data_IF_213288712359
#
_entry.id   IF_213288712359
#
_cell.length_a   1.000
_cell.length_b   1.000
_cell.length_c   1.000
_cell.angle_alpha   90.00
_cell.angle_beta   90.00
_cell.angle_gamma   90.00
#
_symmetry.space_group_name_H-M   'P 1'
#
loop_
_entity.id
_entity.type
_entity.pdbx_description
1 polymer ?
#
# COMPACT_ATOMS: atom_id res chain seq x y z
N UNK A 1 -13.22 -2.51 -3.57
CA UNK A 1 -12.31 -3.22 -4.18
C UNK A 1 -11.10 -2.86 -4.97
N UNK A 2 -10.26 -2.87 -4.71
CA UNK A 2 -9.59 -2.16 -6.48
C UNK A 2 -8.72 -3.27 -7.61
N UNK A 3 -8.10 -3.09 -8.43
CA UNK A 3 -7.66 -4.14 -9.36
C UNK A 3 -6.82 -3.87 -10.18
N UNK A 4 -6.61 -4.76 -11.28
CA UNK A 4 -6.51 -4.40 -13.04
C UNK A 4 -7.34 -4.92 -13.65
N UNK A 5 -8.24 -4.05 -14.62
CA UNK A 5 -9.61 -4.59 -15.06
C UNK A 5 -9.09 -3.66 -16.71
N UNK A 6 -9.37 -4.74 -17.78
CA UNK A 6 -9.62 -4.48 -18.93
C UNK A 6 -8.13 -3.03 -19.50
N UNK A 7 -6.96 -3.11 -18.64
CA UNK A 7 -5.71 -2.65 -18.98
C UNK A 7 -5.75 -1.31 -18.30
N UNK A 8 -6.77 -0.82 -17.25
CA UNK A 8 -7.02 0.08 -16.41
C UNK A 8 -6.99 -0.09 -14.70
N UNK A 9 -6.04 0.52 -14.49
CA UNK A 9 -5.40 0.28 -12.87
C UNK A 9 -6.79 1.35 -12.58
N UNK A 10 -7.79 0.33 -11.29
CA UNK A 10 -8.62 0.59 -10.45
C UNK A 10 -7.77 0.51 -9.15
N UNK A 11 -7.45 1.79 -8.72
CA UNK A 11 -6.83 1.12 -7.06
C UNK A 11 -7.91 1.50 -5.95
N UNK A 12 -7.61 1.37 -4.85
CA UNK A 12 -8.65 0.75 -3.91
C UNK A 12 -9.62 1.95 -3.47
N UNK A 13 -10.31 2.20 -3.41
CA UNK A 13 -11.32 3.60 -3.44
C UNK A 13 -12.68 3.70 -1.92
N UNK A 14 -12.67 2.25 -1.40
CA UNK A 14 -13.04 1.83 -0.57
C UNK A 14 -12.26 2.76 0.62
N UNK A 15 -12.88 3.52 1.70
CA UNK A 15 -12.53 4.18 2.44
C UNK A 15 -13.23 3.77 3.83
N UNK A 16 -12.84 3.15 4.79
CA UNK A 16 -12.96 3.06 6.22
C UNK A 16 -14.11 4.68 7.03
N UNK A 17 -14.52 4.38 8.42
CA UNK A 17 -14.78 5.60 9.21
C UNK A 17 -14.05 6.73 9.32
N UNK A 18 -12.65 6.42 8.91
CA UNK A 18 -10.92 6.85 9.58
C UNK A 18 -10.59 7.27 8.13
N UNK A 19 -11.28 7.35 6.87
CA UNK A 19 -11.19 7.87 5.32
C UNK A 19 -9.70 7.26 5.39
N UNK A 20 -9.11 5.78 5.83
CA UNK A 20 -8.58 4.99 5.64
C UNK A 20 -8.93 4.36 4.15
N UNK A 21 -7.89 4.15 3.16
CA UNK A 21 -8.19 3.39 2.29
C UNK A 21 -8.24 1.93 2.66
N UNK A 22 -9.07 1.15 2.33
CA UNK A 22 -8.65 -0.63 2.99
C UNK A 22 -9.93 -1.09 2.81
N UNK A 23 -9.45 -2.78 2.55
CA UNK A 23 -10.34 -3.45 1.52
C UNK A 23 -11.24 -4.23 2.98
N UNK A 24 -10.29 -4.83 3.97
CA UNK A 24 -10.86 -5.64 4.83
C UNK A 24 -10.92 -4.57 6.53
N UNK A 25 -10.25 -3.52 6.34
CA UNK A 25 -10.08 -2.88 7.42
C UNK A 25 -8.88 -3.20 8.12
N UNK A 26 -7.94 -4.24 8.01
CA UNK A 26 -6.77 -4.62 8.76
C UNK A 26 -5.72 -4.35 8.03
N UNK A 27 -5.35 -3.86 6.97
CA UNK A 27 -4.21 -3.07 6.24
C UNK A 27 -4.82 -2.02 5.37
N UNK A 28 -4.07 -0.69 5.35
CA UNK A 28 -4.56 0.65 4.90
C UNK A 28 -3.41 1.55 4.19
N UNK A 29 -3.78 2.72 3.06
CA UNK A 29 -3.49 3.59 3.03
C UNK A 29 -4.08 4.79 3.35
N UNK A 30 -3.04 5.63 4.65
CA UNK A 30 -3.71 6.93 4.67
C UNK A 30 -3.44 7.66 3.06
N UNK A 31 -4.31 8.64 2.97
CA UNK A 31 -4.14 9.65 1.65
C UNK A 31 -4.82 8.89 0.26
N UNK A 32 -3.95 9.46 -0.61
CA UNK A 32 -4.22 9.10 -2.05
C UNK A 32 -3.63 7.57 -2.08
N UNK A 33 -4.40 6.61 -3.42
CA UNK A 33 -3.65 5.37 -3.47
C UNK A 33 -3.41 5.15 -4.81
N UNK A 34 -3.25 6.93 -5.91
CA UNK A 34 -2.68 7.04 -6.66
C UNK A 34 -1.70 7.69 -6.09
N UNK A 35 -0.54 7.43 -6.66
CA UNK A 35 0.83 8.23 -6.36
C UNK A 35 1.98 8.41 -7.66
N UNK A 36 2.43 9.48 -7.23
CA UNK A 36 3.34 9.68 -8.75
C UNK A 36 5.03 8.90 -8.62
N UNK A 37 5.35 8.23 -9.42
CA UNK A 37 6.45 7.84 -9.79
C UNK A 37 7.77 8.55 -9.54
N UNK A 38 7.62 9.42 -8.36
CA UNK A 38 8.63 9.62 -7.45
C UNK A 38 9.64 9.10 -6.97
N UNK A 39 10.39 9.15 -6.50
CA UNK A 39 11.65 8.22 -5.49
C UNK A 39 11.54 8.84 -4.24
N UNK A 40 10.98 9.77 -4.11
CA UNK A 40 10.68 10.90 -2.76
C UNK A 40 9.70 10.42 -2.68
N UNK A 41 8.65 10.06 -3.16
CA UNK A 41 7.58 10.45 -2.93
C UNK A 41 7.28 8.76 -1.55
N UNK A 42 6.44 9.39 -0.53
CA UNK A 42 5.98 8.42 0.25
C UNK A 42 4.39 8.12 0.52
N UNK A 43 4.41 6.92 0.83
CA UNK A 43 2.76 6.32 1.45
C UNK A 43 2.81 6.20 2.59
N UNK A 44 1.64 6.50 3.21
CA UNK A 44 1.36 6.43 4.40
C UNK A 44 0.43 4.95 4.78
N UNK A 45 0.90 4.15 5.19
CA UNK A 45 0.20 2.92 5.65
C UNK A 45 -0.15 2.54 7.38
N UNK A 46 -1.29 1.76 7.09
CA UNK A 46 -1.48 1.82 8.51
C UNK A 46 -2.02 0.49 8.62
N UNK A 47 -1.64 -0.56 9.82
CA UNK A 47 -1.95 -2.08 10.07
C UNK A 47 -2.26 -2.70 11.26
N UNK A 48 -3.47 -3.23 11.43
CA UNK A 48 -3.64 -3.74 13.03
C UNK A 48 -2.86 -4.42 13.34
N UNK A 49 -2.07 -5.35 12.88
CA UNK A 49 -0.97 -6.04 12.77
C UNK A 49 0.01 -5.53 14.23
N UNK A 50 0.07 -4.40 13.50
CA UNK A 50 1.49 -3.10 13.73
C UNK A 50 1.74 -2.53 15.21
N UNK A 51 2.47 -2.00 16.00
CA UNK A 51 2.51 -1.13 16.78
C UNK A 51 4.28 -0.46 16.69
N UNK A 52 4.32 0.30 18.37
CA UNK A 52 5.32 1.30 17.87
C UNK A 52 7.01 0.31 17.84
N UNK A 53 6.89 -0.79 18.63
CA UNK A 53 8.00 -1.48 18.01
C UNK A 53 8.21 -2.62 17.21
N UNK A 54 7.26 -2.99 16.61
CA UNK A 54 7.26 -3.24 15.23
C UNK A 54 7.36 -3.15 13.95
N UNK A 55 8.41 -3.87 13.82
CA UNK A 55 8.92 -2.94 12.39
C UNK A 55 7.91 -3.68 11.37
N UNK A 56 7.40 -2.97 10.07
CA UNK A 56 6.67 -3.57 9.22
C UNK A 56 7.74 -3.57 7.67
N UNK A 57 7.37 -4.84 7.18
CA UNK A 57 7.78 -4.83 5.75
C UNK A 57 6.41 -5.06 4.76
N UNK A 58 6.61 -4.38 3.87
CA UNK A 58 5.62 -4.34 2.54
C UNK A 58 6.20 -5.28 1.63
N UNK A 59 4.73 -6.22 1.13
CA UNK A 59 5.54 -6.86 -0.33
C UNK A 59 3.92 -6.18 -1.07
N UNK A 60 4.57 -5.85 -2.37
CA UNK A 60 3.97 -5.59 -3.29
C UNK A 60 4.14 -6.52 -4.50
N UNK A 61 2.69 -6.68 -4.76
CA UNK A 61 2.32 -7.19 -6.17
C UNK A 61 2.06 -6.91 -7.26
N UNK A 62 2.65 -6.67 -8.27
CA UNK A 62 2.54 -6.27 -9.80
C UNK A 62 1.46 -6.81 -10.33
N UNK A 63 0.11 -6.16 -10.84
CA UNK A 63 -1.27 -6.30 -11.13
C UNK A 63 -0.86 -6.57 -12.99
N UNK A 64 0.04 -5.23 -13.42
CA UNK A 64 -0.06 -4.92 -14.81
C UNK A 64 1.31 -5.87 -15.28
N UNK A 65 1.37 -6.37 -16.56
CA UNK A 65 0.82 -7.13 -16.90
C UNK A 65 -0.08 -8.37 -16.08
N UNK A 66 -1.35 -8.89 -15.97
CA UNK A 66 -1.98 -9.79 -15.02
C UNK A 66 -1.13 -10.77 -14.88
N UNK A 67 -0.30 -11.56 -15.92
CA UNK A 67 1.09 -12.35 -15.48
C UNK A 67 2.09 -11.94 -14.95
N UNK A 68 2.57 -11.00 -14.86
CA UNK A 68 3.82 -10.14 -13.91
C UNK A 68 3.66 -10.61 -13.08
N UNK A 69 4.33 -11.84 -12.04
CA UNK A 69 4.67 -12.28 -10.58
C UNK A 69 5.79 -12.12 -10.27
N UNK A 70 5.99 -10.21 -10.37
CA UNK A 70 6.94 -9.38 -9.87
C UNK A 70 6.12 -9.32 -8.49
N UNK A 71 7.02 -9.63 -6.78
CA UNK A 71 6.52 -10.15 -5.94
C UNK A 71 8.06 -8.63 -5.64
N UNK A 72 7.65 -7.97 -4.91
CA UNK A 72 8.71 -6.64 -4.52
C UNK A 72 8.54 -7.20 -2.94
N UNK A 73 9.82 -7.02 -1.97
CA UNK A 73 9.86 -6.88 0.03
C UNK A 73 10.47 -5.84 0.04
N UNK A 74 9.89 -4.52 0.65
CA UNK A 74 10.74 -4.05 1.19
C UNK A 74 10.32 -3.86 2.61
N UNK A 75 11.51 -3.50 4.01
CA UNK A 75 11.32 -3.01 4.99
C UNK A 75 11.30 -1.57 5.03
N UNK A 76 10.16 -1.22 5.99
CA UNK A 76 10.18 0.26 6.58
C UNK A 76 10.61 0.43 7.75
N UNK A 77 11.00 1.45 8.23
CA UNK A 77 11.37 1.81 9.51
C UNK A 77 9.74 2.10 9.75
N UNK A 78 9.82 2.04 11.35
CA UNK A 78 8.11 2.23 11.62
C UNK A 78 8.61 3.85 11.59
N UNK A 79 8.08 4.53 11.24
CA UNK A 79 7.74 5.88 12.27
C UNK A 79 6.37 5.84 12.89
N UNK A 80 7.45 6.10 14.06
CA UNK A 80 6.01 6.24 15.55
C UNK A 80 4.97 7.21 15.41
N UNK A 81 4.31 7.68 14.59
CA UNK A 81 3.46 8.71 14.61
C UNK A 81 2.16 7.97 14.51
N UNK A 82 1.18 9.03 15.36
CA UNK A 82 -0.16 8.60 15.52
C UNK A 82 -0.90 8.37 14.34
N UNK A 83 -1.83 7.31 14.35
CA UNK A 83 -2.17 7.05 12.71
C UNK A 83 -3.91 6.95 12.85
N UNK A 84 -4.86 7.70 11.98
CA UNK A 84 -5.95 6.78 12.04
C UNK A 84 -6.60 5.88 12.63
N UNK A 85 -5.65 4.73 12.52
CA UNK A 85 -6.07 3.51 13.18
C UNK A 85 -5.40 3.29 14.58
N UNK A 86 -5.30 4.51 15.09
CA UNK A 86 -4.35 4.87 16.74
C UNK A 86 -3.20 5.06 17.03
N UNK A 87 -1.81 3.98 17.22
CA UNK A 87 -0.71 4.14 17.84
C UNK A 87 0.48 4.06 16.50
N UNK A 88 0.38 3.58 15.31
CA UNK A 88 1.11 3.51 14.32
C UNK A 88 0.76 3.95 12.72
N UNK A 89 1.20 5.22 11.82
CA UNK A 89 1.70 4.50 10.57
C UNK A 89 2.86 4.61 10.37
N UNK A 90 2.79 3.72 9.19
CA UNK A 90 4.33 3.30 8.50
C UNK A 90 4.38 4.24 7.39
N UNK A 91 5.41 5.05 7.03
CA UNK A 91 5.88 5.72 6.14
C UNK A 91 6.90 4.40 5.15
N UNK A 92 5.88 4.43 3.68
CA UNK A 92 6.76 3.74 2.85
C UNK A 92 7.04 4.40 1.32
N UNK A 93 8.17 4.29 1.54
CA UNK A 93 9.19 4.62 0.02
C UNK A 93 8.09 4.20 -1.27
N UNK A 94 8.11 4.79 -2.31
CA UNK A 94 7.74 4.01 -3.36
C UNK A 94 8.64 3.62 -3.96
N UNK A 95 9.69 3.50 -3.89
CA UNK A 95 10.79 2.36 -4.66
C UNK A 95 11.00 1.60 -3.41
N UNK A 96 10.85 0.54 -4.00
CA UNK A 96 11.24 0.00 -5.45
C UNK A 96 10.48 -0.37 -6.04
N UNK A 97 9.11 0.62 -6.31
CA UNK A 97 7.83 0.14 -7.15
C UNK A 97 7.44 1.44 -8.10
N UNK A 98 8.66 2.22 -7.68
CA UNK A 98 8.48 3.50 -8.52
C UNK A 98 8.35 3.36 -10.05
N UNK A 99 8.02 2.25 -10.50
CA UNK A 99 7.82 2.33 -12.33
C UNK A 99 6.24 2.09 -11.89
N UNK A 100 5.42 3.04 -13.04
CA UNK A 100 4.33 3.00 -13.60
C UNK A 100 3.51 2.08 -13.80
N UNK A 101 2.55 1.78 -13.04
CA UNK A 101 1.54 0.57 -13.19
C UNK A 101 0.77 0.40 -11.59
N UNK A 102 0.26 -0.95 -11.24
CA UNK A 102 -0.81 -1.65 -10.61
C UNK A 102 -0.17 -2.12 -9.88
N UNK A 103 -0.43 -1.91 -8.77
CA UNK A 103 0.48 -2.74 -7.63
C UNK A 103 -0.33 -2.83 -6.01
N UNK A 104 -0.89 -4.36 -5.92
CA UNK A 104 -1.22 -4.30 -4.53
C UNK A 104 0.19 -4.63 -3.57
N UNK A 105 -0.53 -3.57 -2.51
CA UNK A 105 0.39 -3.80 -1.35
C UNK A 105 -0.37 -4.52 -0.08
N UNK A 106 0.49 -5.52 0.44
CA UNK A 106 -0.10 -6.39 1.57
C UNK A 106 1.14 -6.07 2.61
N UNK A 107 1.09 -6.08 3.90
CA UNK A 107 1.45 -6.58 5.47
C UNK A 107 2.55 -7.64 5.07
N UNK A 108 3.63 -7.69 5.02
CA UNK A 108 4.28 -9.48 5.52
C UNK A 108 3.84 -9.67 6.62
N UNK A 109 3.11 -10.93 6.18
CA UNK A 109 2.68 -11.96 7.10
C UNK A 109 1.09 -11.91 6.94
N UNK A 110 0.65 -10.62 6.83
CA UNK A 110 -0.94 -10.47 6.08
C UNK A 110 -1.47 -11.22 4.98
N UNK A 111 -2.81 -11.06 5.33
CA UNK A 111 -3.43 -11.69 3.87
C UNK A 111 -3.10 -10.68 2.80
N UNK A 112 -3.59 -11.61 1.85
CA UNK A 112 -3.93 -10.95 -0.07
C UNK A 112 -4.66 -10.16 0.36
N UNK A 113 -6.10 -10.98 0.58
CA UNK A 113 -7.61 -9.80 0.71
C UNK A 113 -7.01 -8.50 1.59
N UNK A 114 -6.27 -8.68 2.61
CA UNK A 114 -6.59 -7.43 3.09
C UNK A 114 -5.49 -6.18 2.44
N UNK A 115 -4.92 -6.58 1.60
CA UNK A 115 -3.90 -5.96 0.56
C UNK A 115 -4.98 -4.62 -0.23
N UNK A 116 -3.81 -3.57 -0.34
CA UNK A 116 -4.71 -2.00 -1.13
C UNK A 116 -3.91 -1.90 -2.18
N UNK A 117 -4.92 -2.01 -2.82
CA UNK A 117 -4.90 -1.66 -4.77
C UNK A 117 -3.77 -0.05 -4.58
N UNK A 118 -3.16 0.45 -5.21
CA UNK A 118 -2.12 1.98 -5.63
C UNK A 118 -1.84 1.22 -6.63
N UNK A 119 -2.22 2.89 -7.77
CA UNK A 119 -2.05 3.38 -8.71
C UNK A 119 -0.46 4.22 -8.93
N UNK A 120 0.59 3.77 -9.63
CA UNK A 120 1.59 4.37 -9.74
C UNK A 120 1.73 5.08 -11.16
N UNK A 121 1.59 6.44 -11.30
CA UNK A 121 1.42 7.07 -12.40
C UNK A 121 2.54 7.84 -12.71
N UNK A 122 2.91 8.00 -14.10
CA UNK A 122 3.79 9.15 -13.96
C UNK A 122 4.04 10.34 -13.73
N UNK A 123 4.84 11.06 -13.31
CA UNK A 123 5.89 12.20 -12.30
C UNK A 123 4.93 13.35 -13.04
#
# INVERSE_FOLDING_TARGET
MGGFVNGICEPTTRRDAQAVATTTGQFGVVGSTSVKADVEETLVVVWRGGGPATSLAVIAYRLDPPSAGTRVRWSVGGYGSASPWGEVGYLVGVKPISTPGCWRLVPEGGRTEDGVVVAIRPA
#
